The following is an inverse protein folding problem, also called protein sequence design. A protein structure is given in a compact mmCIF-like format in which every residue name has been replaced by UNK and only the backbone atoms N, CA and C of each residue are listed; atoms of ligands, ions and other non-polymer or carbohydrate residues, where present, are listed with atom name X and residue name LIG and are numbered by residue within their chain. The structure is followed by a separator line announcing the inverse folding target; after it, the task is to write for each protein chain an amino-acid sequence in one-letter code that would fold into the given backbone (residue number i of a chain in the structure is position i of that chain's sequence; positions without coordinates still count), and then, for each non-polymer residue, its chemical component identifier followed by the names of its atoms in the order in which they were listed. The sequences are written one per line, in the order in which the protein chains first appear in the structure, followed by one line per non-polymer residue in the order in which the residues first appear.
data_IF_740329612102
#
_entry.id   IF_740329612102
#
_cell.length_a   1.000
_cell.length_b   1.000
_cell.length_c   1.000
_cell.angle_alpha   90.00
_cell.angle_beta   90.00
_cell.angle_gamma   90.00
#
_symmetry.space_group_name_H-M   'P 1'
#
loop_
_entity.id
_entity.type
_entity.pdbx_description
1 polymer ?
#
# COMPACT_ATOMS: atom_id res chain seq x y z
N UNK A 1 21.57 28.99 -22.85
CA UNK A 1 21.01 28.14 -21.76
C UNK A 1 20.04 27.01 -22.09
N UNK A 2 20.51 26.05 -22.49
CA UNK A 2 19.67 24.50 -22.36
C UNK A 2 19.32 24.48 -21.23
N UNK A 3 18.07 24.58 -20.98
CA UNK A 3 17.47 23.93 -20.18
C UNK A 3 17.56 22.22 -19.76
N UNK A 4 18.23 22.40 -18.37
CA UNK A 4 18.84 21.79 -17.42
C UNK A 4 17.14 20.78 -17.06
N UNK A 5 16.45 19.70 -17.48
CA UNK A 5 15.50 18.90 -17.39
C UNK A 5 15.40 18.82 -15.68
N UNK A 6 14.53 19.32 -15.02
CA UNK A 6 14.61 19.10 -14.11
C UNK A 6 14.45 17.49 -13.17
N UNK A 7 15.39 18.10 -11.88
CA UNK A 7 15.76 16.87 -11.52
C UNK A 7 14.58 15.93 -10.86
N UNK A 8 13.24 16.62 -10.60
CA UNK A 8 12.21 15.51 -10.24
C UNK A 8 11.45 14.85 -11.62
N UNK A 9 11.93 15.52 -12.76
CA UNK A 9 11.46 14.42 -13.93
C UNK A 9 12.27 13.32 -14.24
N UNK A 10 13.38 12.98 -13.51
CA UNK A 10 14.65 12.39 -14.17
C UNK A 10 14.60 11.71 -13.16
N UNK A 11 14.49 11.90 -11.96
CA UNK A 11 14.89 11.03 -10.80
C UNK A 11 13.47 10.01 -10.16
N UNK A 12 13.79 9.01 -9.91
CA UNK A 12 12.77 8.10 -9.42
C UNK A 12 13.08 8.10 -7.76
N UNK A 13 11.89 8.82 -7.19
CA UNK A 13 11.92 8.77 -5.80
C UNK A 13 11.29 7.23 -4.81
N UNK A 14 12.10 7.23 -3.99
CA UNK A 14 12.13 6.04 -3.20
C UNK A 14 11.57 6.31 -1.47
N UNK A 15 10.26 5.72 -1.37
CA UNK A 15 9.78 6.14 0.13
C UNK A 15 9.61 5.12 0.86
N UNK A 16 10.31 4.12 1.55
CA UNK A 16 10.18 3.22 2.79
C UNK A 16 9.43 3.34 3.78
N UNK A 17 8.77 4.41 4.08
CA UNK A 17 7.18 4.70 4.92
C UNK A 17 6.22 5.30 4.26
N UNK A 18 4.97 5.71 4.82
CA UNK A 18 3.93 6.01 4.25
C UNK A 18 4.29 7.63 5.07
N UNK A 19 4.22 8.04 5.48
CA UNK A 19 4.25 9.27 6.63
C UNK A 19 5.41 9.75 5.67
N UNK A 20 6.49 9.88 5.22
CA UNK A 20 7.90 10.53 4.56
C UNK A 20 6.72 10.62 3.08
N UNK A 21 6.56 9.71 2.91
CA UNK A 21 5.40 9.84 1.40
C UNK A 21 4.42 11.09 1.39
N UNK A 22 3.42 10.94 2.00
CA UNK A 22 2.53 12.04 2.57
C UNK A 22 3.22 13.61 2.85
N UNK A 23 3.93 13.42 3.35
CA UNK A 23 5.02 14.85 3.38
C UNK A 23 5.51 15.44 2.24
N UNK A 24 6.37 14.65 1.48
CA UNK A 24 6.73 14.92 0.32
C UNK A 24 5.69 15.27 -0.86
N UNK A 25 4.81 14.25 -1.09
CA UNK A 25 3.68 14.85 -1.77
C UNK A 25 3.01 15.72 -1.64
N UNK A 26 2.67 16.18 -0.62
CA UNK A 26 1.94 17.77 0.29
C UNK A 26 2.84 18.42 0.04
N UNK A 27 4.14 18.53 0.05
CA UNK A 27 5.04 19.88 -0.70
C UNK A 27 5.28 19.81 -2.19
N UNK A 28 5.70 18.64 -2.84
CA UNK A 28 5.94 18.68 -4.11
C UNK A 28 4.97 18.43 -4.87
N UNK A 29 3.84 17.71 -4.49
CA UNK A 29 3.15 17.32 -5.90
C UNK A 29 1.98 17.75 -6.13
N UNK A 30 1.91 19.48 -5.33
CA UNK A 30 0.94 20.37 -5.57
C UNK A 30 0.96 21.08 -6.96
N UNK A 31 2.53 21.58 -6.84
CA UNK A 31 2.90 22.42 -8.04
C UNK A 31 3.86 21.46 -9.19
N UNK A 32 3.05 20.73 -10.10
CA UNK A 32 3.77 19.73 -11.23
C UNK A 32 4.36 20.81 -12.25
N UNK A 33 4.42 21.93 -12.20
CA UNK A 33 5.05 22.74 -13.38
C UNK A 33 6.42 23.21 -12.67
N UNK A 34 6.79 23.19 -11.54
CA UNK A 34 7.87 23.49 -10.69
C UNK A 34 8.35 21.82 -10.63
N UNK A 35 7.52 21.05 -10.20
CA UNK A 35 7.93 19.93 -10.03
C UNK A 35 7.53 18.78 -10.45
N UNK A 36 7.82 18.61 -11.64
CA UNK A 36 7.21 17.41 -12.71
C UNK A 36 6.98 15.87 -12.21
N UNK A 37 6.96 15.45 -11.10
CA UNK A 37 7.01 14.46 -10.14
C UNK A 37 6.40 13.24 -11.41
N UNK A 38 7.51 12.69 -12.19
CA UNK A 38 7.10 11.25 -13.21
C UNK A 38 7.50 10.03 -12.64
N UNK A 39 8.48 9.28 -11.71
CA UNK A 39 8.38 8.37 -11.48
C UNK A 39 8.56 7.97 -9.41
N UNK A 40 7.77 7.24 -9.18
CA UNK A 40 7.19 6.90 -7.51
C UNK A 40 7.67 5.60 -7.30
N UNK A 41 8.42 5.05 -6.56
CA UNK A 41 8.23 4.03 -5.57
C UNK A 41 7.79 3.88 -4.28
N UNK A 42 7.13 3.24 -3.70
CA UNK A 42 6.31 3.76 -2.63
C UNK A 42 6.26 2.10 -1.45
N UNK A 43 7.09 2.28 -0.68
CA UNK A 43 6.74 0.82 0.32
C UNK A 43 5.83 1.28 1.40
N UNK A 44 4.71 0.48 0.84
CA UNK A 44 3.81 0.87 2.17
C UNK A 44 3.93 -0.59 3.15
N UNK A 45 4.39 0.45 4.32
CA UNK A 45 4.74 -0.10 5.66
C UNK A 45 3.39 -0.19 6.68
N UNK A 46 2.27 -0.95 5.86
CA UNK A 46 0.82 -1.07 6.57
C UNK A 46 0.94 -1.76 8.89
N UNK A 47 0.52 -0.42 9.38
CA UNK A 47 0.38 -1.47 10.81
C UNK A 47 -0.85 -2.37 10.63
N UNK A 48 -0.76 -3.03 11.90
CA UNK A 48 -2.19 -3.84 12.15
C UNK A 48 -3.22 -3.10 12.21
N UNK A 49 -3.45 -1.80 12.56
CA UNK A 49 -4.48 -0.50 12.72
C UNK A 49 -4.77 -0.20 11.29
N UNK A 50 -4.05 -0.08 10.74
CA UNK A 50 -3.82 0.62 9.51
C UNK A 50 -5.14 -0.48 8.41
N UNK A 51 -4.57 -1.64 8.59
CA UNK A 51 -4.91 -2.79 8.10
C UNK A 51 -6.70 -2.94 8.34
N UNK A 52 -6.73 -2.95 9.82
CA UNK A 52 -8.09 -3.24 10.37
C UNK A 52 -9.27 -2.43 9.87
N UNK A 53 -8.94 -1.15 9.57
CA UNK A 53 -9.71 0.17 9.07
C UNK A 53 -10.53 -0.13 7.52
N UNK A 54 -9.81 -1.00 7.10
CA UNK A 54 -10.35 -1.38 5.29
C UNK A 54 -10.67 -3.01 5.93
N UNK A 55 -11.05 -3.68 6.43
CA UNK A 55 -11.19 -5.05 6.88
C UNK A 55 -13.30 -4.76 7.08
N UNK A 56 -14.04 -5.49 6.19
CA UNK A 56 -15.08 -5.62 6.02
C UNK A 56 -15.70 -5.52 7.47
N UNK A 57 -16.80 -5.01 8.45
CA UNK A 57 -17.59 -5.15 9.41
C UNK A 57 -18.97 -6.19 8.48
N UNK A 58 -19.48 -6.76 9.84
CA UNK A 58 -20.83 -7.60 8.79
C UNK A 58 -21.97 -6.54 8.66
N UNK A 59 -22.00 -5.13 8.45
CA UNK A 59 -22.83 -4.44 8.03
C UNK A 59 -22.46 -3.58 6.78
N UNK A 60 -23.82 -3.28 5.75
CA UNK A 60 -23.52 -2.66 4.86
C UNK A 60 -22.95 -1.19 4.81
N UNK A 61 -22.74 -0.71 5.64
CA UNK A 61 -22.19 0.55 5.99
C UNK A 61 -20.89 0.67 5.96
N UNK A 62 -20.26 1.38 4.66
CA UNK A 62 -18.77 1.50 4.62
C UNK A 62 -18.32 2.34 5.66
N UNK A 63 -18.54 1.93 6.86
CA UNK A 63 -17.68 2.31 7.48
C UNK A 63 -16.86 1.15 8.76
N UNK A 64 -15.73 1.02 8.09
CA UNK A 64 -15.08 -0.44 8.97
C UNK A 64 -15.20 -0.03 10.56
N UNK A 65 -14.92 -0.80 11.28
CA UNK A 65 -14.42 -1.08 12.46
C UNK A 65 -13.96 0.41 13.51
N UNK A 66 -14.25 0.62 14.02
CA UNK A 66 -13.76 1.70 14.85
C UNK A 66 -12.64 1.00 15.32
N UNK A 67 -11.11 1.10 15.00
CA UNK A 67 -10.23 0.52 15.98
C UNK A 67 -10.28 0.57 17.06
N UNK A 68 -10.53 -0.95 17.55
CA UNK A 68 -10.80 -1.15 18.62
C UNK A 68 -9.68 -0.95 20.10
N UNK A 69 -8.28 -0.47 19.25
CA UNK A 69 -7.31 -0.51 19.75
C UNK A 69 -6.90 0.99 20.34
N UNK A 70 -7.45 1.84 19.63
CA UNK A 70 -6.95 3.52 19.90
C UNK A 70 -7.23 3.75 21.47
N UNK A 71 -7.34 3.04 22.13
CA UNK A 71 -7.09 3.64 23.73
C UNK A 71 -6.52 5.00 24.11
N UNK A 72 -5.13 5.09 23.35
CA UNK A 72 -4.24 6.08 23.53
C UNK A 72 -3.63 7.41 22.60
N UNK A 73 -3.83 6.84 20.99
CA UNK A 73 -3.22 7.44 20.11
C UNK A 73 -4.35 8.67 19.98
N UNK A 74 -3.78 10.11 19.96
CA UNK A 74 -4.54 11.26 19.70
C UNK A 74 -3.37 11.64 18.53
N UNK A 75 -4.27 11.98 17.46
CA UNK A 75 -5.68 11.69 17.07
C UNK A 75 -5.28 10.51 16.62
N UNK A 76 -6.52 9.65 16.66
CA UNK A 76 -6.94 8.32 16.47
C UNK A 76 -6.87 8.24 14.73
N UNK A 77 -6.18 6.74 14.73
CA UNK A 77 -6.79 6.73 13.19
C UNK A 77 -7.99 6.07 12.38
N UNK A 78 -8.20 6.77 12.06
CA UNK A 78 -9.82 6.51 11.26
C UNK A 78 -9.74 6.64 9.90
N UNK A 79 -10.51 6.22 9.25
CA UNK A 79 -10.95 6.74 7.84
C UNK A 79 -10.82 7.98 7.29
N UNK A 80 -11.63 8.65 7.69
CA UNK A 80 -11.48 10.79 7.94
C UNK A 80 -9.73 10.83 8.35
N UNK A 81 -8.66 10.05 9.07
CA UNK A 81 -7.76 10.26 9.49
C UNK A 81 -6.55 9.38 9.35
N UNK A 82 -6.68 9.19 7.59
CA UNK A 82 -5.71 7.91 6.94
C UNK A 82 -4.56 8.52 6.18
N UNK A 83 -3.21 8.42 7.08
CA UNK A 83 -1.85 8.79 6.24
C UNK A 83 -1.91 7.97 4.62
N UNK A 84 -2.78 6.58 4.82
CA UNK A 84 -2.39 5.96 3.56
C UNK A 84 -3.49 6.39 2.02
N UNK A 85 -4.62 6.63 2.97
CA UNK A 85 -5.93 7.69 1.71
C UNK A 85 -5.04 8.46 1.51
N UNK A 86 -4.81 10.06 2.32
CA UNK A 86 -4.11 11.02 1.94
C UNK A 86 -3.15 10.77 0.75
N UNK A 87 -2.20 9.52 0.94
CA UNK A 87 -1.53 9.16 -0.11
C UNK A 87 -2.00 8.94 -1.58
N UNK A 88 -2.70 8.11 -1.22
CA UNK A 88 -3.22 7.63 -2.65
C UNK A 88 -4.34 8.60 -3.31
N UNK A 89 -4.85 9.45 -2.41
CA UNK A 89 -5.42 10.73 -3.19
C UNK A 89 -4.77 12.02 -3.97
N UNK A 90 -3.88 11.79 -3.25
CA UNK A 90 -2.22 12.83 -4.02
C UNK A 90 -1.98 12.42 -4.74
N UNK A 91 -1.68 10.77 -5.10
CA UNK A 91 -1.09 10.06 -5.95
C UNK A 91 -2.38 10.01 -7.19
N UNK A 92 -3.47 10.86 -7.21
CA UNK A 92 -4.45 10.82 -7.96
C UNK A 92 -4.59 12.03 -8.89
N UNK A 93 -3.75 12.97 -8.27
CA UNK A 93 -3.75 14.44 -8.35
C UNK A 93 -2.32 14.55 -9.06
N UNK A 94 -1.47 13.98 -9.45
CA UNK A 94 -0.25 13.56 -10.30
C UNK A 94 -0.53 13.74 -11.92
N UNK A 95 -0.85 14.24 -12.59
CA UNK A 95 -0.93 14.49 -14.04
C UNK A 95 0.25 14.18 -14.64
N UNK A 96 1.26 14.19 -14.31
CA UNK A 96 2.64 14.07 -15.11
C UNK A 96 3.22 12.70 -14.52
N UNK A 97 2.31 11.69 -13.74
CA UNK A 97 3.06 10.70 -13.41
C UNK A 97 2.82 9.38 -14.37
N UNK A 98 4.00 8.58 -14.91
CA UNK A 98 4.46 7.92 -15.90
C UNK A 98 4.66 6.76 -15.24
N UNK A 99 5.45 6.21 -14.06
CA UNK A 99 5.62 5.19 -13.69
C UNK A 99 5.54 5.48 -12.14
N UNK A 100 4.90 4.67 -11.61
CA UNK A 100 4.49 3.95 -9.99
C UNK A 100 4.73 2.80 -9.82
N UNK A 101 5.90 2.42 -9.02
CA UNK A 101 5.60 0.66 -8.14
C UNK A 101 5.01 1.21 -6.73
N UNK A 102 4.38 0.29 -6.12
CA UNK A 102 3.87 0.33 -4.93
C UNK A 102 4.36 -1.28 -4.57
N UNK A 103 5.32 -1.24 -3.11
CA UNK A 103 5.11 -2.47 -2.35
C UNK A 103 4.38 -2.27 -1.07
N UNK A 104 4.16 -3.47 -0.89
CA UNK A 104 3.49 -3.59 0.36
C UNK A 104 4.29 -4.52 1.35
N UNK A 105 4.58 -3.80 2.37
CA UNK A 105 5.22 -4.07 3.16
C UNK A 105 4.26 -4.51 4.87
N UNK A 106 4.15 -5.59 5.61
CA UNK A 106 3.73 -5.35 6.77
C UNK A 106 4.32 -6.14 8.12
N UNK A 107 4.43 -5.58 9.29
CA UNK A 107 5.45 -6.43 10.27
C UNK A 107 4.01 -7.36 11.02
N UNK A 108 3.35 -7.33 10.56
CA UNK A 108 2.03 -8.41 11.02
C UNK A 108 2.44 -9.70 10.48
N UNK A 109 2.71 -10.70 11.63
CA UNK A 109 3.17 -12.28 11.52
C UNK A 109 1.82 -12.55 11.36
N UNK A 110 0.62 -12.05 11.09
CA UNK A 110 -0.51 -12.75 11.04
C UNK A 110 -0.85 -12.79 9.29
N UNK A 111 -1.43 -14.09 8.70
CA UNK A 111 -2.11 -14.19 7.53
C UNK A 111 -2.94 -13.29 6.79
N UNK A 112 -2.04 -12.28 5.75
CA UNK A 112 -2.28 -11.92 4.95
C UNK A 112 -4.01 -11.43 4.55
N UNK A 113 -4.42 -12.80 4.44
CA UNK A 113 -5.60 -13.06 3.55
C UNK A 113 -6.71 -13.45 4.46
N UNK A 114 -6.12 -12.99 5.92
CA UNK A 114 -7.42 -12.97 7.27
C UNK A 114 -7.52 -11.43 7.68
N UNK A 115 -7.01 -10.37 7.22
CA UNK A 115 -7.26 -8.83 8.12
C UNK A 115 -6.87 -7.93 6.87
N UNK A 116 -6.92 -8.39 5.76
CA UNK A 116 -7.18 -7.17 4.93
C UNK A 116 -8.11 -7.24 3.71
N UNK A 117 -9.30 -6.46 3.03
CA UNK A 117 -9.86 -6.50 2.08
C UNK A 117 -8.97 -5.72 1.43
N UNK A 118 -8.04 -6.56 0.42
CA UNK A 118 -7.39 -5.25 -0.80
C UNK A 118 -8.34 -4.37 -1.87
N UNK A 119 -9.20 -4.96 -2.25
CA UNK A 119 -10.48 -4.31 -2.87
C UNK A 119 -10.80 -2.77 -2.52
N UNK A 120 -10.88 -3.23 -1.14
CA UNK A 120 -11.57 -1.19 0.00
C UNK A 120 -9.85 -1.15 0.42
N UNK A 121 -8.92 -1.18 0.08
CA UNK A 121 -7.48 -0.93 1.23
C UNK A 121 -6.65 -0.36 -0.09
N UNK A 122 -6.89 -0.88 -1.29
CA UNK A 122 -6.15 -0.05 -2.47
C UNK A 122 -7.47 0.58 -3.53
N UNK A 123 -9.21 0.57 -3.18
CA UNK A 123 -10.03 1.07 -3.73
C UNK A 123 -9.02 2.31 -4.84
N UNK A 124 -8.84 3.55 -4.14
CA UNK A 124 -8.39 4.85 -4.73
C UNK A 124 -7.39 4.56 -5.38
N UNK A 125 -6.36 3.69 -5.42
CA UNK A 125 -5.75 3.24 -6.69
C UNK A 125 -6.06 3.50 -8.20
N UNK A 126 -7.18 3.02 -7.87
CA UNK A 126 -8.08 2.61 -9.62
C UNK A 126 -8.51 3.95 -10.07
N UNK A 127 -8.09 5.47 -9.21
CA UNK A 127 -8.56 6.44 -9.89
C UNK A 127 -6.99 7.11 -10.33
N UNK A 128 -6.35 6.66 -9.90
CA UNK A 128 -4.77 6.80 -10.87
C UNK A 128 -4.14 6.76 -11.86
N UNK A 129 -3.91 7.83 -12.48
CA UNK A 129 -3.76 7.78 -14.07
C UNK A 129 -1.85 7.63 -14.35
N UNK A 130 -1.56 6.42 -14.45
CA UNK A 130 -0.07 6.73 -15.63
C UNK A 130 -0.80 6.52 -16.81
N UNK A 131 0.32 6.55 -17.76
CA UNK A 131 0.77 7.06 -19.15
C UNK A 131 0.31 5.96 -20.15
N UNK A 132 0.84 4.48 -18.80
CA UNK A 132 1.34 3.02 -19.25
C UNK A 132 0.95 2.43 -17.93
N UNK A 133 -0.17 1.30 -18.03
CA UNK A 133 -0.47 0.21 -17.01
C UNK A 133 0.50 -0.65 -16.78
N UNK A 134 1.40 -0.76 -17.46
CA UNK A 134 2.74 -2.00 -17.22
C UNK A 134 3.39 -1.10 -16.36
N UNK A 135 3.52 0.53 -16.80
CA UNK A 135 4.40 1.21 -15.36
C UNK A 135 3.91 1.38 -13.83
N UNK A 136 2.45 1.46 -13.75
CA UNK A 136 2.14 1.15 -12.22
C UNK A 136 1.49 -0.47 -11.97
N UNK A 137 2.88 -0.70 -11.13
CA UNK A 137 3.27 -1.69 -10.19
C UNK A 137 2.74 -1.99 -8.86
N UNK A 138 1.63 -2.97 -8.57
CA UNK A 138 1.29 -3.11 -7.47
C UNK A 138 1.51 -4.53 -6.97
N UNK A 139 3.18 -4.77 -6.32
CA UNK A 139 3.44 -6.03 -5.67
C UNK A 139 3.15 -6.08 -4.17
N UNK A 140 2.01 -7.17 -4.53
CA UNK A 140 1.40 -7.54 -3.11
C UNK A 140 1.51 -8.83 -3.15
N UNK A 141 1.78 -9.33 -1.36
CA UNK A 141 1.86 -10.69 -1.06
C UNK A 141 1.34 -12.02 -1.76
N UNK A 142 1.81 -13.08 -2.24
CA UNK A 142 0.87 -14.00 -2.41
C UNK A 142 -0.19 -14.66 -1.63
N UNK A 143 -1.72 -15.11 -1.87
CA UNK A 143 -2.35 -15.59 -1.36
C UNK A 143 -2.27 -17.24 -1.43
N UNK A 144 -2.53 -18.31 -0.47
CA UNK A 144 -2.37 -19.05 -0.41
C UNK A 144 -3.57 -20.11 -1.41
N UNK A 145 -3.16 -20.88 -1.82
CA UNK A 145 -3.92 -21.97 -2.64
C UNK A 145 -5.31 -22.12 -1.66
N UNK A 146 -5.26 -22.48 -0.53
CA UNK A 146 -6.47 -23.19 -0.20
C UNK A 146 -6.87 -21.56 0.70
N UNK A 147 -8.12 -21.01 0.41
CA UNK A 147 -8.31 -20.06 1.25
C UNK A 147 -9.14 -20.31 2.22
N UNK A 148 -9.32 -20.62 3.56
CA UNK A 148 -9.95 -21.11 4.85
C UNK A 148 -10.14 -22.31 4.91
N UNK A 149 -10.34 -22.85 6.32
CA UNK A 149 -10.68 -23.97 7.16
C UNK A 149 -12.61 -23.47 6.56
N UNK A 150 -13.40 -24.35 6.99
CA UNK A 150 -14.75 -24.25 6.57
C UNK A 150 -15.97 -23.49 7.36
N UNK A 151 -14.99 -23.33 8.48
CA UNK A 151 -15.74 -22.28 9.76
C UNK A 151 -14.86 -21.21 9.04
N UNK A 152 -14.44 -20.35 8.40
CA UNK A 152 -13.67 -19.12 8.09
C UNK A 152 -14.34 -18.42 7.06
N UNK A 153 -14.98 -17.73 7.01
CA UNK A 153 -15.64 -16.85 5.75
C UNK A 153 -14.55 -16.29 5.07
N UNK A 154 -14.35 -16.96 3.98
CA UNK A 154 -13.34 -16.78 3.08
C UNK A 154 -14.10 -15.12 2.11
N UNK A 155 -13.00 -14.32 2.27
CA UNK A 155 -13.31 -12.99 1.86
C UNK A 155 -12.83 -13.23 0.46
N UNK A 156 -13.35 -14.19 -0.45
CA UNK A 156 -13.16 -14.50 -2.27
C UNK A 156 -13.40 -13.03 -3.41
N UNK A 157 -14.26 -12.28 -2.37
CA UNK A 157 -14.45 -11.06 -2.68
C UNK A 157 -14.16 -9.41 -2.67
N UNK A 158 -12.79 -9.96 -1.54
CA UNK A 158 -11.72 -8.84 -1.02
C UNK A 158 -10.57 -8.94 -1.75
N UNK A 159 -10.53 -9.68 -2.83
CA UNK A 159 -9.09 -9.80 -2.68
C UNK A 159 -8.91 -9.07 -4.73
N UNK A 160 -7.66 -8.48 -5.19
CA UNK A 160 -7.35 -7.90 -6.41
C UNK A 160 -7.30 -8.91 -7.09
N UNK A 161 -8.24 -10.27 -8.06
CA UNK A 161 -8.30 -10.93 -8.74
C UNK A 161 -9.13 -11.26 -9.66
N UNK A 162 -8.69 -11.67 -10.73
CA UNK A 162 -9.83 -11.81 -12.12
C UNK A 162 -10.28 -11.01 -12.95
N UNK A 163 -11.49 -10.63 -12.71
CA UNK A 163 -12.01 -9.63 -13.71
C UNK A 163 -11.98 -8.29 -13.06
N UNK A 164 -11.84 -8.29 -11.72
CA UNK A 164 -11.72 -7.13 -11.06
C UNK A 164 -9.88 -6.12 -11.66
N UNK A 165 -9.50 -6.60 -11.96
CA UNK A 165 -7.95 -6.21 -12.11
C UNK A 165 -8.18 -6.22 -13.90
N UNK A 166 -8.97 -6.75 -14.65
CA UNK A 166 -8.82 -6.67 -15.99
C UNK A 166 -8.92 -4.87 -16.67
N UNK A 167 -9.45 -4.51 -15.70
CA UNK A 167 -9.49 -2.54 -16.19
C UNK A 167 -8.84 -1.91 -14.98
N UNK A 168 -8.27 -2.80 -14.15
CA UNK A 168 -7.36 -1.65 -13.37
C UNK A 168 -6.38 -1.01 -13.87
N UNK A 169 -5.92 0.19 -13.63
CA UNK A 169 -4.71 1.37 -13.81
C UNK A 169 -3.32 0.32 -13.52
N UNK A 170 -3.41 -0.57 -13.20
CA UNK A 170 -1.92 -1.17 -12.51
C UNK A 170 -2.04 -2.52 -13.30
N UNK A 171 -1.15 -3.21 -12.93
CA UNK A 171 -0.64 -4.59 -12.59
C UNK A 171 0.06 -4.93 -11.56
N UNK A 172 -0.62 -6.46 -11.34
CA UNK A 172 -0.12 -6.74 -9.71
C UNK A 172 0.53 -7.82 -10.25
N UNK A 173 1.67 -7.83 -8.81
CA UNK A 173 2.79 -8.71 -9.26
C UNK A 173 2.67 -9.32 -7.92
N UNK A 174 2.46 -10.65 -7.63
CA UNK A 174 2.02 -11.27 -6.47
C UNK A 174 3.61 -12.41 -6.55
N UNK A 175 4.04 -11.56 -4.97
CA UNK A 175 5.60 -12.68 -4.58
C UNK A 175 5.07 -12.74 -2.90
N UNK A 176 6.06 -13.92 -2.60
CA UNK A 176 6.43 -13.95 -1.85
C UNK A 176 7.06 -13.25 -0.63
N UNK A 177 6.12 -13.12 0.33
CA UNK A 177 6.64 -12.23 1.58
C UNK A 177 7.73 -12.72 1.85
N UNK A 178 8.56 -11.63 2.58
CA UNK A 178 9.55 -11.58 3.00
C UNK A 178 9.17 -12.47 4.51
N UNK A 179 10.20 -13.16 4.54
CA UNK A 179 9.59 -14.06 5.92
C UNK A 179 10.41 -12.93 6.98
N UNK A 180 9.64 -12.24 7.97
CA UNK A 180 9.77 -11.69 8.63
C UNK A 180 10.72 -12.10 9.93
N UNK A 181 10.67 -13.69 9.56
CA UNK A 181 11.19 -14.33 10.76
C UNK A 181 12.44 -14.84 10.79
N UNK A 182 12.39 -14.60 9.18
CA UNK A 182 14.15 -15.18 8.90
C UNK A 182 15.06 -13.87 8.67
N UNK A 183 14.74 -12.57 8.30
CA UNK A 183 14.95 -11.20 8.69
C UNK A 183 15.47 -11.15 9.99
N UNK A 184 14.74 -11.70 11.01
CA UNK A 184 14.77 -11.39 12.68
C UNK A 184 16.08 -12.25 12.82
N UNK A 185 16.02 -13.38 12.55
CA UNK A 185 16.69 -14.63 12.66
C UNK A 185 18.06 -13.93 12.42
N UNK A 186 17.95 -13.38 10.67
CA UNK A 186 19.40 -13.08 10.47
C UNK A 186 20.20 -11.46 11.15
N UNK A 187 19.34 -10.89 11.70
CA UNK A 187 19.54 -9.65 12.17
C UNK A 187 20.02 -9.50 13.75
N UNK A 188 20.22 -10.98 14.13
CA UNK A 188 20.99 -11.35 15.35
C UNK A 188 22.25 -11.99 14.94
N UNK A 189 23.29 -11.74 14.37
CA UNK A 189 23.99 -12.54 14.42
C UNK A 189 24.61 -12.58 15.92
N UNK A 190 24.81 -13.40 16.92
CA UNK A 190 24.71 -13.26 18.35
C UNK A 190 24.38 -14.38 19.33
N UNK A 191 23.06 -15.29 18.87
CA UNK A 191 23.10 -16.40 19.50
C UNK A 191 22.89 -17.60 18.87
N UNK A 192 24.06 -18.16 18.51
CA UNK A 192 24.32 -19.82 18.83
C UNK A 192 24.08 -20.40 19.87
N UNK A 193 22.66 -20.48 20.04
CA UNK A 193 22.87 -21.79 21.32
C UNK A 193 22.57 -22.59 20.47
N UNK A 194 23.99 -23.75 20.67
CA UNK A 194 23.47 -25.12 20.36
C UNK A 194 22.44 -25.90 20.89
N UNK A 195 21.79 -26.77 20.06
CA UNK A 195 21.07 -27.98 20.65
C UNK A 195 21.61 -29.21 19.86
#
# INVERSE_FOLDING_TARGET
LECLPSIYSNITFVFTDTNTAEQFLCRYGQDQQRYPLRSLELCIRATNLITELYFPTAGEDDEGPPALFAGTARPGLSMKNNPWQRVCDMLTELPKLQALHIWFDSRDLRPWHKRVSETRFFKRLFDVRVLDRTRFVLALPELPEKRGTPDIQVLESHYLEGDRIEHAPFTIVREPRPNNWQVLLQSHPGNSVSL
#
